data_IF_121514389712
#
_entry.id   IF_121514389712
#
_cell.length_a   1.000
_cell.length_b   1.000
_cell.length_c   1.000
_cell.angle_alpha   90.00
_cell.angle_beta   90.00
_cell.angle_gamma   90.00
#
_symmetry.space_group_name_H-M   'P 1'
#
loop_
_entity.id
_entity.type
_entity.pdbx_description
1 polymer ?
#
# COMPACT_ATOMS: atom_id res chain seq x y z
N UNK A 1 14.73 15.24 -17.63
CA UNK A 1 14.03 15.97 -16.24
C UNK A 1 13.22 14.64 -15.61
N UNK A 2 12.99 14.41 -14.40
CA UNK A 2 11.79 13.99 -13.96
C UNK A 2 11.42 13.96 -12.78
N UNK A 3 9.57 14.19 -12.53
CA UNK A 3 9.42 14.50 -11.44
C UNK A 3 7.53 13.46 -11.19
N UNK A 4 7.79 14.01 -10.12
CA UNK A 4 5.79 13.64 -9.75
C UNK A 4 4.74 14.52 -10.15
N UNK A 5 4.14 14.85 -10.94
CA UNK A 5 2.97 15.92 -11.19
C UNK A 5 2.48 16.06 -9.81
N UNK A 6 2.24 17.72 -9.76
CA UNK A 6 1.51 18.14 -8.75
C UNK A 6 0.61 19.16 -9.37
N UNK A 7 -0.84 18.77 -10.19
CA UNK A 7 -1.83 19.72 -10.16
C UNK A 7 -2.09 21.10 -10.01
N UNK A 8 -1.93 21.83 -9.62
CA UNK A 8 -2.44 23.17 -9.40
C UNK A 8 -3.97 23.43 -9.50
N UNK A 9 -4.77 24.37 -8.82
CA UNK A 9 -6.34 24.90 -9.03
C UNK A 9 -6.48 25.52 -10.09
N UNK A 10 -5.19 26.70 -10.41
CA UNK A 10 -5.34 26.72 -11.54
C UNK A 10 -5.28 26.15 -13.06
N UNK A 11 -4.61 25.08 -12.69
CA UNK A 11 -4.63 23.85 -13.66
C UNK A 11 -3.41 23.81 -14.88
N UNK A 12 -2.33 24.59 -14.32
CA UNK A 12 -1.03 24.19 -14.59
C UNK A 12 -0.67 23.45 -13.34
N UNK A 13 0.83 23.24 -13.16
CA UNK A 13 1.25 21.94 -12.45
C UNK A 13 2.93 21.88 -12.23
N UNK A 14 3.01 21.28 -11.50
CA UNK A 14 4.92 21.24 -11.01
C UNK A 14 4.75 19.79 -11.33
N UNK A 15 6.16 19.35 -11.47
CA UNK A 15 6.95 17.80 -11.43
C UNK A 15 7.85 18.30 -10.42
N UNK A 16 7.46 17.52 -9.17
CA UNK A 16 8.29 17.06 -7.74
C UNK A 16 9.24 16.28 -8.62
N UNK A 17 10.22 16.42 -8.41
CA UNK A 17 11.38 15.77 -7.99
C UNK A 17 11.63 14.56 -6.79
N UNK A 18 11.30 15.45 -5.77
CA UNK A 18 11.45 14.38 -4.54
C UNK A 18 10.00 14.51 -3.63
N UNK A 19 8.77 14.69 -4.78
CA UNK A 19 7.45 14.80 -3.99
C UNK A 19 6.91 16.02 -3.33
N UNK A 20 7.84 16.55 -2.79
CA UNK A 20 7.71 17.53 -1.74
C UNK A 20 8.36 19.14 -2.86
N UNK A 21 7.54 20.45 -2.90
CA UNK A 21 7.78 21.60 -3.24
C UNK A 21 9.44 21.73 -3.15
N UNK A 22 9.67 22.24 -3.81
CA UNK A 22 11.37 22.49 -4.11
C UNK A 22 12.08 23.81 -4.96
N UNK A 23 12.64 24.27 -5.12
CA UNK A 23 13.27 25.38 -6.17
C UNK A 23 14.16 24.44 -7.55
N UNK A 24 13.77 23.28 -7.59
CA UNK A 24 13.99 21.86 -8.37
C UNK A 24 12.97 21.79 -9.24
N UNK A 25 11.36 22.17 -8.98
CA UNK A 25 10.65 21.61 -9.69
C UNK A 25 10.75 22.45 -10.85
N UNK A 26 9.71 21.44 -11.72
CA UNK A 26 9.69 21.88 -13.20
C UNK A 26 8.37 22.22 -13.59
N UNK A 27 8.19 23.30 -13.89
CA UNK A 27 6.78 23.68 -14.51
C UNK A 27 6.63 22.99 -15.76
N UNK A 28 4.98 22.15 -15.80
CA UNK A 28 4.59 21.55 -16.86
C UNK A 28 3.44 22.87 -17.10
N UNK A 29 2.92 22.87 -18.37
CA UNK A 29 1.60 24.41 -18.84
C UNK A 29 0.45 23.34 -18.71
N UNK A 30 -0.82 23.95 -18.62
CA UNK A 30 -1.86 23.37 -18.67
C UNK A 30 -1.98 22.69 -19.68
N UNK A 31 -1.52 22.82 -21.00
CA UNK A 31 -2.22 22.34 -22.70
C UNK A 31 -0.95 21.06 -22.62
N UNK A 32 -0.03 21.04 -21.68
CA UNK A 32 0.65 19.83 -21.42
C UNK A 32 0.14 18.67 -20.44
N UNK A 33 -0.65 19.14 -19.97
CA UNK A 33 -1.18 18.36 -18.83
C UNK A 33 -2.63 17.96 -19.46
N UNK A 34 -3.84 18.54 -20.28
CA UNK A 34 -4.67 18.42 -20.70
C UNK A 34 -4.14 17.45 -22.59
N UNK A 35 -3.26 17.77 -22.97
CA UNK A 35 -2.91 16.91 -24.02
C UNK A 35 -2.50 15.55 -23.83
N UNK A 36 -1.65 14.96 -22.71
CA UNK A 36 -1.33 13.79 -22.35
C UNK A 36 -2.25 13.26 -21.34
N UNK A 37 -3.11 13.51 -20.87
CA UNK A 37 -4.56 13.19 -19.79
C UNK A 37 -3.34 13.00 -18.91
N UNK A 38 -3.02 13.61 -18.14
CA UNK A 38 -1.83 13.57 -17.13
C UNK A 38 -2.90 13.62 -15.87
N UNK A 39 -2.85 13.67 -15.17
CA UNK A 39 -3.45 13.36 -13.60
C UNK A 39 -2.31 13.18 -12.14
N UNK A 40 -2.49 13.60 -11.34
CA UNK A 40 -1.64 14.21 -10.01
C UNK A 40 -1.30 12.60 -9.83
N UNK A 41 -0.08 12.18 -8.80
CA UNK A 41 1.04 10.94 -9.28
C UNK A 41 1.19 10.65 -9.93
N UNK A 42 1.13 11.15 -11.66
CA UNK A 42 2.19 10.78 -12.79
C UNK A 42 3.68 10.76 -12.81
N UNK A 43 4.52 9.73 -12.90
CA UNK A 43 5.86 10.32 -12.68
C UNK A 43 5.90 10.57 -13.91
N UNK A 44 6.59 11.93 -14.43
CA UNK A 44 6.33 12.78 -16.09
C UNK A 44 8.06 12.60 -15.74
N UNK A 45 8.48 12.27 -17.43
CA UNK A 45 9.66 12.81 -17.66
C UNK A 45 9.64 12.82 -19.27
N UNK A 46 11.17 13.91 -19.30
CA UNK A 46 11.10 14.44 -20.49
C UNK A 46 12.33 15.74 -20.38
N UNK A 47 12.36 16.08 -22.10
CA UNK A 47 13.19 17.48 -21.94
C UNK A 47 12.43 19.18 -20.97
N UNK A 48 13.56 19.18 -20.37
CA UNK A 48 12.89 21.12 -19.75
C UNK A 48 14.76 21.67 -19.99
N UNK A 49 13.95 22.91 -20.30
CA UNK A 49 14.59 23.95 -20.07
C UNK A 49 15.02 25.01 -19.07
N UNK A 50 16.11 25.59 -18.73
CA UNK A 50 16.36 26.14 -17.44
C UNK A 50 15.02 27.61 -17.78
N UNK A 51 14.77 28.13 -16.11
CA UNK A 51 14.12 29.66 -16.05
C UNK A 51 14.80 30.37 -16.81
N UNK A 52 14.08 31.69 -17.47
CA UNK A 52 14.20 32.60 -18.19
C UNK A 52 14.41 33.62 -16.89
N UNK A 53 14.84 34.94 -17.47
CA UNK A 53 15.46 35.83 -16.31
C UNK A 53 13.63 36.16 -15.50
N UNK A 54 12.90 36.40 -16.04
CA UNK A 54 11.12 36.35 -14.87
C UNK A 54 11.20 35.29 -14.70
N UNK A 55 11.44 33.69 -14.94
CA UNK A 55 10.92 32.78 -14.55
C UNK A 55 11.58 32.25 -13.22
N UNK A 56 11.18 31.35 -12.34
CA UNK A 56 11.58 31.07 -11.35
C UNK A 56 11.86 29.47 -11.08
N UNK A 57 11.53 28.64 -12.01
CA UNK A 57 10.80 27.09 -12.12
C UNK A 57 11.51 26.61 -13.32
N UNK A 58 12.47 25.63 -13.58
CA UNK A 58 12.64 24.88 -15.11
C UNK A 58 10.94 24.73 -15.68
N UNK A 59 11.51 24.71 -17.38
CA UNK A 59 10.22 24.37 -17.62
C UNK A 59 10.00 23.17 -18.83
N UNK A 60 9.09 22.55 -18.21
CA UNK A 60 9.15 21.66 -19.36
C UNK A 60 8.84 21.34 -20.89
N UNK A 61 9.87 21.28 -21.75
CA UNK A 61 9.58 21.21 -22.98
C UNK A 61 9.27 20.46 -23.91
N UNK A 62 9.51 18.99 -23.36
CA UNK A 62 8.51 17.88 -24.33
C UNK A 62 8.25 16.39 -22.94
N UNK A 63 7.08 16.18 -22.93
CA UNK A 63 6.90 14.87 -22.37
C UNK A 63 7.39 13.54 -23.22
N UNK A 64 8.05 12.92 -22.52
CA UNK A 64 8.86 11.78 -23.70
C UNK A 64 8.51 10.47 -23.06
N UNK A 65 8.34 10.51 -21.54
CA UNK A 65 7.44 9.06 -20.91
C UNK A 65 6.42 9.88 -19.48
N UNK A 66 5.59 8.79 -19.34
CA UNK A 66 4.76 8.77 -18.43
C UNK A 66 4.47 7.31 -17.50
N UNK A 67 5.17 7.14 -16.49
CA UNK A 67 5.04 6.24 -15.34
C UNK A 67 5.85 4.72 -16.22
N UNK A 68 7.35 5.66 -16.54
CA UNK A 68 8.33 4.55 -17.62
C UNK A 68 7.87 4.01 -19.11
N UNK A 69 6.65 4.59 -19.29
CA UNK A 69 5.90 3.95 -20.99
C UNK A 69 5.96 5.35 -21.19
N UNK A 70 6.40 5.32 -22.77
CA UNK A 70 6.00 6.49 -23.86
C UNK A 70 4.74 7.29 -23.87
N UNK A 71 5.13 8.47 -23.91
CA UNK A 71 3.73 9.26 -23.50
C UNK A 71 2.79 9.13 -24.50
N UNK A 72 2.82 8.52 -25.60
CA UNK A 72 2.10 8.55 -26.52
C UNK A 72 1.23 7.43 -26.51
N UNK A 73 1.25 5.85 -25.73
CA UNK A 73 1.36 5.04 -25.54
C UNK A 73 -0.41 4.79 -24.26
N UNK A 74 -0.37 6.14 -23.44
CA UNK A 74 -0.86 6.47 -22.05
C UNK A 74 -2.46 7.00 -22.11
N UNK A 75 -3.17 7.54 -23.61
CA UNK A 75 -4.07 7.84 -23.80
C UNK A 75 -5.35 7.29 -23.38
N UNK A 76 -5.23 5.81 -23.23
CA UNK A 76 -6.18 4.86 -23.45
C UNK A 76 -6.14 4.13 -21.66
N UNK A 77 -5.02 4.56 -21.27
CA UNK A 77 -5.52 3.59 -19.49
C UNK A 77 -6.91 4.19 -18.76
N UNK A 78 -7.28 2.88 -17.88
CA UNK A 78 -8.21 3.08 -17.66
C UNK A 78 -8.18 4.22 -16.28
N UNK A 79 -9.67 4.67 -15.66
CA UNK A 79 -9.29 5.27 -14.32
C UNK A 79 -9.35 4.01 -12.97
N UNK A 80 -8.76 4.19 -11.93
CA UNK A 80 -8.69 3.54 -10.48
C UNK A 80 -10.04 3.56 -10.44
N UNK A 81 -10.87 4.46 -10.41
CA UNK A 81 -11.85 4.39 -10.02
C UNK A 81 -13.21 3.64 -10.79
N UNK A 82 -12.72 3.11 -12.00
CA UNK A 82 -12.82 2.19 -12.80
C UNK A 82 -12.81 0.63 -12.89
N UNK A 83 -12.05 0.40 -12.41
CA UNK A 83 -11.52 -0.69 -12.12
C UNK A 83 -12.58 -1.49 -10.82
N UNK A 84 -12.51 -2.85 -11.42
CA UNK A 84 -13.69 -3.57 -10.68
C UNK A 84 -12.68 -4.08 -9.19
N UNK A 85 -13.10 -3.63 -8.52
CA UNK A 85 -12.90 -4.79 -7.02
C UNK A 85 -12.73 -5.93 -6.53
N UNK A 86 -11.80 -6.73 -6.38
CA UNK A 86 -12.57 -7.91 -6.12
C UNK A 86 -11.60 -8.12 -4.50
N UNK A 87 -11.60 -9.37 -3.52
CA UNK A 87 -10.93 -10.07 -2.65
C UNK A 87 -9.60 -10.32 -3.28
N UNK A 88 -8.90 -10.53 -2.22
CA UNK A 88 -7.53 -10.64 -2.34
C UNK A 88 -7.30 -12.16 -2.66
N UNK A 89 -7.12 -12.80 -3.33
CA UNK A 89 -7.15 -14.31 -3.75
C UNK A 89 -5.63 -15.39 -4.37
N UNK A 90 -4.40 -14.20 -3.82
CA UNK A 90 -3.12 -14.49 -4.08
C UNK A 90 -2.84 -14.05 -2.69
N UNK A 91 -1.87 -15.18 -2.12
CA UNK A 91 -0.97 -14.90 -1.33
C UNK A 91 0.37 -14.61 -1.61
N UNK A 92 0.59 -13.32 -0.90
CA UNK A 92 1.78 -12.36 -0.60
C UNK A 92 2.74 -12.80 0.84
N UNK A 93 3.44 -14.31 0.01
CA UNK A 93 4.14 -14.95 1.29
C UNK A 93 5.75 -14.52 1.86
N UNK A 94 5.78 -13.88 3.07
CA UNK A 94 6.67 -13.25 3.48
C UNK A 94 7.89 -13.95 4.27
N UNK A 95 8.26 -15.25 4.25
CA UNK A 95 8.34 -15.79 4.36
C UNK A 95 9.63 -16.28 3.63
N UNK A 96 11.18 -15.89 4.06
CA UNK A 96 12.05 -16.02 3.07
C UNK A 96 12.94 -17.19 3.58
N UNK A 97 13.14 -17.96 4.53
CA UNK A 97 13.64 -19.04 5.40
C UNK A 97 13.39 -18.98 6.44
N UNK A 98 14.44 -19.41 7.17
CA UNK A 98 13.91 -19.57 9.26
C UNK A 98 13.58 -18.94 10.02
N UNK A 99 13.95 -17.70 9.68
CA UNK A 99 14.59 -16.73 10.18
C UNK A 99 14.18 -14.99 9.03
N UNK A 100 12.76 -14.73 9.21
CA UNK A 100 12.86 -14.03 10.38
C UNK A 100 11.17 -14.33 11.09
N UNK A 101 11.22 -15.11 12.35
CA UNK A 101 10.05 -15.79 12.65
C UNK A 101 8.68 -14.72 13.03
N UNK A 102 9.06 -13.57 12.72
CA UNK A 102 7.58 -12.64 12.58
C UNK A 102 6.71 -13.06 10.90
N UNK A 103 7.52 -12.73 9.67
CA UNK A 103 7.16 -13.15 8.67
C UNK A 103 6.53 -14.92 8.46
N UNK A 104 6.94 -15.65 9.23
CA UNK A 104 6.60 -16.55 9.06
C UNK A 104 5.17 -17.11 9.77
N UNK A 105 5.06 -16.38 10.96
CA UNK A 105 3.98 -16.33 12.14
C UNK A 105 2.94 -15.48 11.10
N UNK A 106 3.19 -14.23 10.39
CA UNK A 106 2.12 -13.19 9.58
C UNK A 106 1.96 -14.10 8.57
N UNK A 107 2.30 -15.16 7.73
CA UNK A 107 2.40 -16.09 6.34
C UNK A 107 0.77 -17.03 7.30
N UNK A 108 1.28 -17.27 7.82
CA UNK A 108 0.45 -18.65 8.90
C UNK A 108 -1.00 -18.54 9.40
N UNK A 109 -0.85 -16.81 10.27
CA UNK A 109 -1.78 -16.81 11.44
C UNK A 109 -2.66 -15.34 10.74
N UNK A 110 -2.11 -14.50 9.90
CA UNK A 110 -2.45 -13.24 9.26
C UNK A 110 -2.06 -13.12 8.17
N UNK A 111 -2.24 -13.94 6.92
CA UNK A 111 -1.73 -14.14 5.74
C UNK A 111 -2.18 -12.67 4.91
N UNK A 112 -1.22 -12.18 3.97
CA UNK A 112 -1.26 -10.57 3.36
C UNK A 112 -1.48 -11.03 1.56
N UNK A 113 -2.72 -11.01 1.35
CA UNK A 113 -2.84 -10.68 0.20
C UNK A 113 -2.38 -9.19 -0.74
N UNK A 114 -2.66 -9.92 -2.01
CA UNK A 114 -2.28 -8.80 -3.41
C UNK A 114 -3.70 -7.87 -2.91
N UNK A 115 -3.48 -7.15 -2.31
CA UNK A 115 -4.83 -5.54 -2.19
C UNK A 115 -5.53 -5.79 -1.25
N UNK A 116 -4.48 -6.07 -0.44
CA UNK A 116 -5.03 -6.52 1.05
C UNK A 116 -5.13 -4.78 1.89
N UNK A 117 -6.13 -4.49 3.19
CA UNK A 117 -6.23 -3.78 3.47
C UNK A 117 -5.65 -3.78 5.50
N UNK A 118 -4.66 -3.95 5.31
CA UNK A 118 -4.09 -4.32 6.68
C UNK A 118 -3.80 -3.18 7.62
N UNK A 119 -3.75 -3.60 8.96
CA UNK A 119 -3.73 -2.68 9.80
C UNK A 119 -2.62 -3.41 10.91
N UNK A 120 -1.21 -2.79 10.87
CA UNK A 120 -0.45 -3.13 12.07
C UNK A 120 -1.19 -2.64 13.22
N UNK A 121 -1.52 -2.91 14.01
CA UNK A 121 -2.20 -2.48 15.91
C UNK A 121 -0.69 -2.72 16.78
N UNK A 122 -0.30 -1.50 17.27
CA UNK A 122 1.09 -1.44 18.14
C UNK A 122 1.11 -0.46 19.13
N UNK A 123 1.02 -0.83 20.42
CA UNK A 123 1.40 -0.23 21.24
C UNK A 123 2.66 0.84 20.92
N UNK A 124 3.05 1.92 21.50
CA UNK A 124 4.30 2.55 21.38
C UNK A 124 5.15 1.08 22.47
N UNK A 125 6.41 0.98 21.28
CA UNK A 125 7.57 0.56 21.68
C UNK A 125 7.74 -0.85 21.34
N UNK A 126 6.19 -1.74 20.81
CA UNK A 126 6.33 -3.04 20.76
C UNK A 126 6.90 -3.73 19.63
N UNK A 127 7.49 -2.58 18.77
CA UNK A 127 8.35 -3.72 17.33
C UNK A 127 7.86 -3.48 16.50
N UNK A 128 6.55 -2.24 16.51
CA UNK A 128 6.33 -1.73 14.99
C UNK A 128 7.17 -2.15 13.73
N UNK A 129 8.51 -0.92 14.23
CA UNK A 129 9.14 -0.49 13.22
C UNK A 129 9.85 -2.17 12.54
N UNK A 130 10.32 -2.92 13.56
CA UNK A 130 10.60 -4.53 12.95
C UNK A 130 9.81 -5.31 12.04
N UNK A 131 8.72 -5.18 12.36
CA UNK A 131 7.68 -6.02 12.09
C UNK A 131 7.72 -5.20 10.66
N UNK A 132 7.56 -4.00 10.24
CA UNK A 132 7.75 -3.14 8.86
C UNK A 132 8.44 -3.26 8.02
N UNK A 133 10.20 -3.67 8.48
CA UNK A 133 11.02 -4.01 7.77
C UNK A 133 11.34 -5.48 7.62
N UNK A 134 10.61 -6.31 8.26
CA UNK A 134 10.69 -7.55 8.17
C UNK A 134 9.44 -7.80 6.82
N UNK A 135 8.38 -7.11 6.82
CA UNK A 135 7.55 -7.44 5.44
C UNK A 135 8.32 -6.42 4.44
N UNK A 136 8.78 -5.50 4.78
CA UNK A 136 9.64 -4.72 3.24
C UNK A 136 10.68 -5.84 2.78
N UNK A 137 11.43 -6.52 3.61
CA UNK A 137 12.52 -7.13 3.43
C UNK A 137 11.45 -8.46 2.67
N UNK A 138 10.35 -9.18 3.31
CA UNK A 138 10.30 -10.41 2.64
C UNK A 138 9.53 -10.29 1.31
N UNK A 139 8.60 -9.14 1.02
CA UNK A 139 8.03 -8.67 -0.08
C UNK A 139 9.19 -8.26 -1.11
N UNK A 140 10.32 -7.73 -1.04
CA UNK A 140 11.47 -7.88 -1.60
C UNK A 140 12.33 -8.68 -2.21
N UNK A 141 12.32 -9.79 -1.28
CA UNK A 141 12.88 -11.13 -1.37
C UNK A 141 12.21 -11.61 -2.49
N UNK A 142 10.97 -11.59 -2.20
CA UNK A 142 9.79 -13.10 -3.04
C UNK A 142 9.36 -12.12 -4.11
N UNK A 143 9.45 -11.20 -4.24
CA UNK A 143 8.01 -10.20 -5.13
C UNK A 143 9.28 -8.94 -5.72
N UNK A 144 10.38 -8.96 -6.20
CA UNK A 144 10.92 -7.89 -6.83
C UNK A 144 10.03 -7.04 -8.12
N UNK A 145 9.05 -7.79 -8.72
CA UNK A 145 8.10 -6.88 -9.41
C UNK A 145 7.00 -6.14 -9.03
N UNK A 146 6.60 -6.51 -7.62
CA UNK A 146 5.84 -5.52 -6.98
C UNK A 146 6.76 -4.01 -6.47
N UNK A 147 6.05 -3.14 -6.86
CA UNK A 147 6.14 -1.75 -6.71
C UNK A 147 5.93 -1.39 -5.06
N UNK A 148 7.03 -1.77 -4.49
CA UNK A 148 7.20 -1.62 -2.93
C UNK A 148 7.30 0.34 -2.53
N UNK A 149 6.35 0.78 -1.52
CA UNK A 149 6.50 2.23 -1.32
C UNK A 149 6.34 2.08 -0.01
N UNK A 150 7.07 3.58 0.78
CA UNK A 150 6.57 3.96 2.02
C UNK A 150 6.64 5.52 2.12
N UNK A 151 5.41 5.70 3.27
CA UNK A 151 4.34 6.50 3.37
C UNK A 151 4.68 6.84 5.03
N UNK A 152 5.97 7.43 5.49
CA UNK A 152 5.95 7.81 6.56
C UNK A 152 5.78 9.11 7.50
N UNK A 153 4.58 9.20 7.77
CA UNK A 153 4.25 10.18 8.37
C UNK A 153 4.32 10.96 9.27
N UNK A 154 4.90 11.83 9.70
CA UNK A 154 4.63 13.09 11.50
C UNK A 154 6.19 11.83 12.58
N UNK A 155 6.45 10.75 11.58
CA UNK A 155 7.62 10.15 12.45
C UNK A 155 8.88 11.12 12.79
N UNK A 156 9.60 10.61 13.60
CA UNK A 156 11.35 11.25 13.58
C UNK A 156 12.26 10.61 12.58
N UNK A 157 12.44 11.85 12.25
CA UNK A 157 13.53 11.98 10.69
C UNK A 157 14.71 10.71 11.23
N UNK A 158 15.48 10.68 12.40
CA UNK A 158 15.85 9.14 12.79
C UNK A 158 15.30 7.41 12.17
N UNK A 159 13.99 7.85 12.47
CA UNK A 159 12.96 6.66 11.67
C UNK A 159 12.52 6.44 10.46
N UNK A 160 12.58 7.41 9.78
CA UNK A 160 12.65 7.56 8.51
C UNK A 160 13.82 7.32 7.65
N UNK A 161 14.71 7.79 8.34
CA UNK A 161 15.97 7.57 7.81
C UNK A 161 16.37 5.96 7.95
N UNK A 162 15.79 5.26 9.07
CA UNK A 162 16.39 3.88 9.23
C UNK A 162 15.19 2.75 8.57
N UNK A 163 13.64 3.37 8.47
CA UNK A 163 12.99 2.75 7.10
C UNK A 163 13.31 2.75 6.21
N UNK A 164 13.41 4.45 5.67
CA UNK A 164 13.76 4.30 4.06
C UNK A 164 14.99 3.38 3.56
N UNK A 165 16.31 3.36 4.30
CA UNK A 165 17.28 2.18 4.18
C UNK A 165 16.86 0.64 3.60
N UNK A 166 15.50 0.85 4.34
CA UNK A 166 15.79 -0.82 4.10
C UNK A 166 14.39 -1.17 3.45
N UNK A 167 13.58 0.08 2.91
CA UNK A 167 12.98 -0.42 1.63
C UNK A 167 13.60 -0.02 0.24
N UNK A 168 13.44 -0.97 -0.68
CA UNK A 168 14.03 -1.13 -1.77
C UNK A 168 12.95 -0.58 -3.07
N UNK A 169 12.33 0.91 -2.54
CA UNK A 169 11.53 1.57 -3.69
C UNK A 169 10.85 2.95 -3.28
N UNK A 170 10.02 3.65 -3.57
CA UNK A 170 9.66 4.82 -3.69
C UNK A 170 9.61 5.28 -2.15
N UNK A 171 9.73 6.31 -1.48
CA UNK A 171 9.77 6.74 0.12
C UNK A 171 9.14 8.04 0.06
N UNK A 172 7.79 8.25 0.37
CA UNK A 172 7.42 9.49 0.83
C UNK A 172 7.12 9.95 2.45
N UNK A 173 8.00 10.99 2.43
CA UNK A 173 8.23 10.81 4.09
C UNK A 173 7.99 12.76 4.36
N UNK A 174 7.34 12.82 5.75
CA UNK A 174 6.98 14.06 5.65
C UNK A 174 7.35 14.22 8.01
N UNK A 175 8.12 14.63 8.09
CA UNK A 175 8.67 14.22 9.84
C UNK A 175 7.40 15.02 10.44
N UNK A 176 8.01 14.91 12.04
CA UNK A 176 6.79 15.12 12.95
C UNK A 176 6.44 16.69 13.23
N UNK A 177 8.18 17.27 12.72
CA UNK A 177 8.40 18.71 12.82
C UNK A 177 7.63 19.60 11.84
N UNK A 178 6.96 19.25 10.68
CA UNK A 178 6.33 20.13 9.43
C UNK A 178 5.05 19.74 9.72
N UNK A 179 4.72 21.02 8.74
CA UNK A 179 3.08 21.03 9.18
C UNK A 179 2.28 20.09 9.01
N UNK A 180 0.97 20.06 9.61
CA UNK A 180 0.08 19.32 9.28
C UNK A 180 -0.40 18.94 7.91
N UNK A 181 -0.45 19.86 7.09
CA UNK A 181 -1.03 20.47 5.71
C UNK A 181 -0.13 19.85 4.54
N UNK A 182 1.56 19.78 5.19
CA UNK A 182 2.61 18.81 4.82
C UNK A 182 2.35 17.12 5.09
N UNK A 183 2.14 17.27 5.82
CA UNK A 183 1.71 15.60 6.18
C UNK A 183 0.88 15.02 5.38
N UNK A 184 -0.29 15.84 5.17
CA UNK A 184 -1.43 15.22 4.50
C UNK A 184 -1.16 15.43 2.98
N UNK A 185 -0.67 16.57 2.50
CA UNK A 185 0.47 16.52 0.90
C UNK A 185 0.57 15.43 0.61
N UNK A 186 1.79 14.79 1.57
CA UNK A 186 2.84 13.88 0.82
C UNK A 186 2.31 12.46 1.13
N UNK A 187 0.80 12.36 1.89
CA UNK A 187 0.66 11.22 1.75
C UNK A 187 -0.32 11.10 0.65
N UNK A 188 -1.06 11.99 0.06
CA UNK A 188 -2.08 11.87 -1.10
C UNK A 188 -1.69 11.67 -2.13
N UNK A 189 0.23 12.53 -2.26
CA UNK A 189 1.00 12.19 -3.30
C UNK A 189 1.30 10.70 -3.94
N UNK A 190 1.78 10.39 -2.06
CA UNK A 190 2.08 8.65 -2.40
C UNK A 190 0.67 7.89 -3.05
N UNK A 191 -0.73 8.12 -2.18
CA UNK A 191 -1.48 7.40 -2.91
C UNK A 191 -2.12 8.04 -4.41
N UNK A 192 -1.99 8.95 -4.95
CA UNK A 192 -1.85 9.15 -6.21
C UNK A 192 -0.97 8.42 -7.30
N UNK A 193 -0.33 8.30 -6.56
CA UNK A 193 1.51 7.79 -7.11
C UNK A 193 0.59 6.11 -7.70
N UNK A 194 0.40 5.63 -6.28
CA UNK A 194 0.07 4.28 -6.47
C UNK A 194 -1.01 3.87 -7.08
N UNK A 195 -1.97 4.74 -7.07
CA UNK A 195 -3.54 4.26 -8.04
C UNK A 195 -2.72 4.58 -9.58
N UNK A 196 -1.84 5.72 -10.00
CA UNK A 196 -1.48 5.56 -11.57
C UNK A 196 -0.89 4.37 -11.93
N UNK A 197 0.06 3.49 -11.18
CA UNK A 197 1.13 2.76 -11.03
C UNK A 197 0.01 1.30 -11.41
N UNK A 198 -1.51 1.20 -10.33
CA UNK A 198 -2.41 -0.23 -10.52
C UNK A 198 -3.08 0.44 -12.11
N UNK A 199 -3.41 1.39 -12.08
CA UNK A 199 -4.08 1.80 -13.49
C UNK A 199 -3.43 0.99 -14.91
N UNK A 200 -2.20 0.81 -14.52
CA UNK A 200 -0.74 0.40 -15.45
C UNK A 200 -0.79 -1.07 -15.44
N UNK A 201 -1.44 -1.73 -14.44
CA UNK A 201 -1.57 -3.58 -14.24
C UNK A 201 -0.65 -3.84 -12.61
N UNK A 202 0.22 -2.50 -12.55
CA UNK A 202 1.22 -2.73 -11.49
C UNK A 202 0.55 -3.15 -10.24
N UNK A 203 1.40 -4.41 -9.04
CA UNK A 203 1.05 -4.68 -8.48
C UNK A 203 2.11 -3.89 -7.04
N UNK A 204 1.72 -2.73 -6.49
CA UNK A 204 2.00 -1.98 -5.52
C UNK A 204 1.81 -2.19 -4.08
N UNK A 205 2.51 -2.42 -3.21
CA UNK A 205 2.31 -2.12 -1.70
C UNK A 205 2.70 -0.89 -1.26
N UNK A 206 2.16 -0.25 -0.45
CA UNK A 206 2.48 0.60 0.71
C UNK A 206 2.30 0.48 2.06
N UNK A 207 3.73 0.75 2.71
CA UNK A 207 3.81 0.34 4.01
C UNK A 207 3.70 2.19 4.57
N UNK A 208 2.75 2.41 5.54
CA UNK A 208 2.16 3.12 5.97
C UNK A 208 2.47 3.38 7.60
N UNK A 209 3.47 4.43 8.01
CA UNK A 209 3.66 4.32 9.00
C UNK A 209 3.00 5.91 9.74
N UNK A 210 1.80 6.65 10.31
CA UNK A 210 1.26 5.41 10.57
C UNK A 210 -0.69 6.33 9.94
N UNK A 211 -1.12 5.32 9.96
CA UNK A 211 -2.93 5.60 9.58
C UNK A 211 -2.85 6.60 11.13
N UNK A 212 -2.67 6.35 12.20
CA UNK A 212 -3.34 7.34 13.20
C UNK A 212 -2.54 8.69 13.09
N UNK A 213 -0.86 8.92 13.19
CA UNK A 213 -0.64 10.28 12.48
C UNK A 213 -1.32 10.96 11.38
N UNK A 214 -1.55 10.40 10.63
CA UNK A 214 -1.99 10.73 8.64
C UNK A 214 -3.40 11.32 9.25
N UNK A 215 -4.43 10.43 10.22
CA UNK A 215 -5.98 10.93 10.88
C UNK A 215 -5.38 11.99 11.55
N UNK A 216 -4.44 12.21 12.84
CA UNK A 216 -4.46 13.57 13.48
C UNK A 216 -3.67 14.79 12.36
N UNK A 217 -3.84 14.58 11.14
CA UNK A 217 -2.53 15.72 10.32
C UNK A 217 -3.92 16.03 9.47
N UNK A 218 -4.76 14.92 9.44
CA UNK A 218 -6.14 15.90 8.71
C UNK A 218 -7.05 16.49 10.03
N UNK A 219 -7.29 16.03 10.84
CA UNK A 219 -7.80 16.95 11.38
C UNK A 219 -7.23 17.76 12.29
N UNK A 220 -6.13 18.56 12.08
CA UNK A 220 -5.32 19.68 12.27
C UNK A 220 -5.68 20.42 10.40
N UNK A 221 -5.86 19.78 9.68
CA UNK A 221 -5.40 20.60 8.20
C UNK A 221 -7.24 20.64 7.76
N UNK A 222 -8.12 19.96 8.50
CA UNK A 222 -9.28 20.19 7.36
C UNK A 222 -10.32 21.34 8.33
N UNK A 223 -11.03 22.27 7.30
CA UNK A 223 -11.94 23.51 7.72
C UNK A 223 -13.03 22.31 9.23
N UNK A 224 -13.13 22.93 10.32
CA UNK A 224 -14.51 22.00 11.20
C UNK A 224 -15.43 22.34 10.42
N UNK A 225 -16.19 20.68 10.63
CA UNK A 225 -17.45 20.79 10.05
C UNK A 225 -18.76 21.38 11.05
N UNK A 226 -18.12 21.67 12.37
CA UNK A 226 -18.77 22.13 13.93
C UNK A 226 -19.41 21.17 14.50
N UNK A 227 -19.09 20.02 13.59
CA UNK A 227 -19.85 19.03 14.65
C UNK A 227 -18.44 18.09 15.00
N UNK A 228 -18.21 17.83 16.61
CA UNK A 228 -17.06 17.24 17.12
C UNK A 228 -17.90 15.61 17.81
N UNK A 229 -16.88 14.63 17.65
CA UNK A 229 -17.25 13.42 17.95
C UNK A 229 -16.42 13.40 19.60
N UNK A 230 -16.52 12.37 20.53
CA UNK A 230 -15.44 11.69 21.50
C UNK A 230 -14.01 12.04 21.20
N UNK A 231 -13.70 13.14 22.29
CA UNK A 231 -12.37 13.02 22.37
C UNK A 231 -11.24 14.44 20.98
N UNK A 232 -12.76 15.29 20.90
CA UNK A 232 -12.08 16.10 20.13
C UNK A 232 -11.74 16.12 18.76
N UNK A 233 -12.47 15.13 17.85
CA UNK A 233 -11.92 14.65 16.58
C UNK A 233 -13.32 15.35 15.73
N UNK A 234 -13.36 15.58 14.55
CA UNK A 234 -13.98 16.39 13.64
C UNK A 234 -14.35 14.58 12.33
N UNK A 235 -15.60 14.55 12.79
CA UNK A 235 -15.64 13.48 11.58
C UNK A 235 -15.18 13.75 10.34
N UNK A 236 -15.26 14.96 9.72
CA UNK A 236 -14.89 14.90 8.32
C UNK A 236 -13.20 14.79 7.90
N UNK A 237 -12.34 15.55 9.20
CA UNK A 237 -11.40 14.56 8.95
C UNK A 237 -11.15 12.98 8.97
N UNK A 238 -11.65 12.20 9.28
CA UNK A 238 -11.23 10.92 8.99
C UNK A 238 -11.51 10.22 7.72
N UNK A 239 -12.59 11.32 6.89
CA UNK A 239 -12.73 10.53 5.66
C UNK A 239 -11.49 10.50 4.55
N UNK A 240 -10.78 11.74 4.69
CA UNK A 240 -9.49 11.63 3.89
C UNK A 240 -8.56 10.34 3.86
N UNK A 241 -8.22 10.23 5.26
CA UNK A 241 -7.74 8.75 5.53
C UNK A 241 -8.50 7.44 5.98
N UNK A 242 -9.35 7.56 6.19
CA UNK A 242 -10.17 6.70 5.41
C UNK A 242 -10.26 6.16 3.86
N UNK A 243 -10.35 7.04 3.13
CA UNK A 243 -10.03 7.06 1.59
C UNK A 243 -8.58 6.48 0.92
N UNK A 244 -7.75 6.47 1.72
CA UNK A 244 -6.24 6.29 1.91
C UNK A 244 -6.35 4.69 2.13
N UNK A 245 -6.68 4.49 2.71
CA UNK A 245 -7.01 2.89 4.02
C UNK A 245 -7.91 2.42 2.65
N UNK A 246 -8.72 2.90 2.11
CA UNK A 246 -10.02 2.09 1.57
C UNK A 246 -9.54 1.99 -0.11
N UNK A 247 -8.63 2.74 -0.58
CA UNK A 247 -8.07 2.52 -1.61
C UNK A 247 -7.51 1.34 -2.03
N UNK A 248 -7.02 0.48 -1.02
CA UNK A 248 -6.68 -0.75 -1.24
C UNK A 248 -7.46 -1.75 -1.59
N UNK A 249 -7.18 -2.55 -2.98
CA UNK A 249 -8.13 -3.53 -3.36
C UNK A 249 -7.41 -4.46 -4.53
N UNK A 250 -8.03 -5.72 -4.49
CA UNK A 250 -7.28 -6.48 -5.48
C UNK A 250 -8.19 -5.91 -6.82
N UNK A 251 -7.34 -5.61 -8.02
CA UNK A 251 -8.02 -5.55 -9.69
C UNK A 251 -8.49 -6.58 -10.07
N UNK A 252 -9.78 -6.91 -10.72
CA UNK A 252 -10.20 -8.19 -11.67
C UNK A 252 -9.45 -7.91 -12.80
N UNK A 253 -9.00 -9.01 -13.57
CA UNK A 253 -8.47 -9.03 -14.70
C UNK A 253 -9.62 -8.70 -15.25
N UNK A 254 -9.41 -7.71 -16.72
CA UNK A 254 -10.75 -7.51 -17.85
C UNK A 254 -10.08 -8.76 -18.17
N UNK A 255 -11.27 -9.39 -18.56
CA UNK A 255 -11.25 -10.78 -19.91
C UNK A 255 -11.55 -9.74 -20.72
N UNK A 256 -11.16 -9.96 -21.93
CA UNK A 256 -11.16 -9.40 -23.18
C UNK A 256 -12.59 -9.60 -23.38
N UNK A 257 -13.86 -9.04 -23.16
CA UNK A 257 -15.10 -9.59 -23.56
C UNK A 257 -14.98 -9.65 -25.14
N UNK A 258 -14.99 -10.60 -25.97
CA UNK A 258 -14.94 -11.09 -27.19
C UNK A 258 -15.95 -10.37 -27.66
N UNK A 259 -16.25 -9.40 -28.72
CA UNK A 259 -17.40 -8.80 -28.80
C UNK A 259 -18.31 -9.74 -29.73
N UNK A 260 -19.49 -9.98 -28.88
CA UNK A 260 -20.47 -10.10 -29.44
C UNK A 260 -21.12 -10.03 -30.57
N UNK A 261 -20.62 -10.86 -31.28
CA UNK A 261 -20.80 -10.58 -33.26
C UNK A 261 -22.28 -10.76 -33.34
N UNK A 262 -23.39 -10.16 -33.68
CA UNK A 262 -24.76 -10.52 -34.10
C UNK A 262 -24.41 -11.25 -34.92
N UNK A 263 -24.48 -13.12 -35.08
CA UNK A 263 -24.52 -13.54 -35.99
C UNK A 263 -25.72 -12.87 -37.10
N UNK A 264 -24.79 -12.56 -38.40
CA UNK A 264 -25.37 -12.29 -39.67
C UNK A 264 -24.53 -12.90 -40.35
N UNK A 265 -24.84 -14.31 -41.08
CA UNK A 265 -24.08 -14.63 -42.30
C UNK A 265 -23.72 -13.80 -43.32
N UNK A 266 -22.89 -14.27 -43.91
CA UNK A 266 -22.29 -14.61 -45.35
C UNK A 266 -21.07 -13.37 -45.44
N UNK A 267 -19.95 -14.36 -45.86
CA UNK A 267 -18.96 -13.89 -47.11
C UNK A 267 -18.17 -12.75 -47.08
N UNK A 268 -16.75 -12.62 -47.13
CA UNK A 268 -15.63 -13.59 -48.36
C UNK A 268 -14.29 -13.30 -47.39
N UNK A 269 -13.75 -14.29 -48.12
CA UNK A 269 -11.95 -14.24 -47.82
C UNK A 269 -11.18 -13.35 -48.24
N UNK A 270 -9.93 -12.65 -47.84
CA UNK A 270 -8.74 -11.99 -48.10
C UNK A 270 -8.70 -10.39 -48.04
N UNK A 271 -8.11 -10.41 -47.30
CA UNK A 271 -7.13 -9.47 -46.88
C UNK A 271 -6.17 -9.63 -45.37
N UNK A 272 -4.99 -10.09 -45.83
CA UNK A 272 -3.82 -10.02 -44.45
C UNK A 272 -3.06 -8.74 -44.64
N UNK A 273 -3.47 -7.55 -43.75
CA UNK A 273 -2.80 -6.55 -43.72
C UNK A 273 -2.05 -6.50 -42.29
N UNK A 274 -0.87 -6.37 -42.71
CA UNK A 274 0.16 -6.61 -41.26
C UNK A 274 -0.17 -5.08 -40.49
N UNK A 275 -0.45 -5.19 -39.60
CA UNK A 275 0.42 -4.05 -38.82
C UNK A 275 -0.12 -3.66 -37.57
N UNK A 276 -0.72 -4.46 -36.47
CA UNK A 276 -0.83 -4.06 -34.92
C UNK A 276 0.29 -4.73 -34.40
N UNK A 277 1.46 -4.43 -34.42
CA UNK A 277 2.56 -4.36 -33.20
C UNK A 277 3.08 -3.23 -32.33
N UNK A 278 2.14 -2.72 -31.63
CA UNK A 278 2.05 -1.66 -30.35
C UNK A 278 0.92 -1.27 -29.86
N UNK A 279 0.05 -1.82 -29.93
CA UNK A 279 -1.32 -1.51 -28.86
C UNK A 279 -0.47 -2.18 -27.17
N UNK A 280 -0.28 -1.55 -26.34
CA UNK A 280 -0.12 -1.91 -25.28
C UNK A 280 -1.17 -2.41 -24.56
N UNK A 281 -1.55 -3.57 -24.66
CA UNK A 281 -3.02 -4.35 -23.93
C UNK A 281 -2.65 -4.18 -22.75
N UNK A 282 -2.71 -3.01 -21.90
CA UNK A 282 -2.95 -2.77 -20.68
C UNK A 282 -3.84 -3.95 -20.06
N UNK A 283 -3.41 -5.17 -19.78
CA UNK A 283 -4.18 -5.94 -19.44
C UNK A 283 -4.30 -5.50 -17.84
N UNK A 284 -5.66 -4.83 -17.48
CA UNK A 284 -6.14 -4.35 -16.48
C UNK A 284 -5.78 -4.99 -15.25
N UNK A 285 -5.47 -5.44 -13.90
CA UNK A 285 -5.20 -6.64 -13.76
C UNK A 285 -4.03 -6.20 -12.63
N UNK A 286 -3.61 -5.34 -11.77
CA UNK A 286 -2.74 -4.91 -10.62
C UNK A 286 -3.29 -5.06 -9.30
N UNK A 287 -2.56 -4.54 -8.49
CA UNK A 287 -3.21 -4.54 -7.09
C UNK A 287 -2.69 -3.11 -5.98
N UNK A 288 -3.47 -2.71 -5.25
CA UNK A 288 -3.01 -1.95 -4.51
C UNK A 288 -3.14 -2.22 -2.82
N UNK A 289 -2.13 -2.92 -2.27
CA UNK A 289 -2.21 -3.11 -1.37
C UNK A 289 -1.55 -1.99 0.11
N UNK A 290 -1.97 -1.63 1.21
CA UNK A 290 -2.50 -0.26 1.97
C UNK A 290 -1.73 -1.59 3.31
N UNK A 291 -0.41 -1.62 3.82
CA UNK A 291 -0.54 -2.06 5.61
C UNK A 291 0.00 -1.30 6.44
N UNK A 292 -0.70 -0.58 7.08
CA UNK A 292 -0.96 0.65 7.80
C UNK A 292 -0.52 0.77 9.04
N UNK A 293 -0.03 1.17 10.03
CA UNK A 293 0.66 1.31 11.07
C UNK A 293 -0.95 1.83 12.11
N UNK A 294 -1.60 1.01 13.16
CA UNK A 294 -2.61 1.88 13.89
C UNK A 294 -1.82 1.66 15.73
N UNK A 295 -2.00 3.11 16.45
CA UNK A 295 -1.40 3.08 17.52
C UNK A 295 -2.55 2.87 18.48
N UNK A 296 -2.66 2.07 19.31
CA UNK A 296 -2.79 1.70 20.55
C UNK A 296 -2.19 1.98 21.88
N UNK A 297 -3.41 2.44 22.92
CA UNK A 297 -2.59 2.35 24.47
C UNK A 297 -1.81 3.02 24.38
N UNK A 298 -2.29 4.42 23.85
CA UNK A 298 -1.24 5.76 23.76
C UNK A 298 -1.63 6.25 25.03
N UNK A 299 -2.76 6.25 25.81
CA UNK A 299 -3.79 7.26 26.48
C UNK A 299 -4.87 8.48 26.07
N UNK A 300 -4.44 8.45 24.79
CA UNK A 300 -5.30 9.17 24.08
C UNK A 300 -6.69 8.59 23.71
N UNK A 301 -7.52 9.30 23.87
CA UNK A 301 -9.57 8.67 23.38
C UNK A 301 -9.31 9.01 21.96
N UNK A 302 -8.56 10.01 21.25
CA UNK A 302 -8.39 10.61 19.91
C UNK A 302 -7.93 9.36 19.15
N UNK A 303 -6.99 8.62 19.99
CA UNK A 303 -6.36 7.60 19.12
C UNK A 303 -6.92 6.32 19.33
N UNK A 304 -8.04 5.93 20.15
CA UNK A 304 -8.57 4.94 20.27
C UNK A 304 -9.75 5.12 19.22
N UNK A 305 -10.56 6.26 19.47
CA UNK A 305 -11.60 6.36 17.77
C UNK A 305 -10.76 6.08 16.92
N UNK A 306 -9.81 6.86 16.26
CA UNK A 306 -9.11 6.53 15.39
C UNK A 306 -9.29 4.94 14.90
N UNK A 307 -8.28 4.43 15.70
CA UNK A 307 -8.62 3.26 15.89
C UNK A 307 -9.53 2.00 15.60
N UNK A 308 -10.78 2.44 16.23
CA UNK A 308 -12.29 1.98 16.29
C UNK A 308 -12.58 1.88 14.80
N UNK A 309 -12.65 3.10 14.38
CA UNK A 309 -13.29 4.01 12.81
C UNK A 309 -12.48 3.59 11.68
N UNK A 310 -10.74 2.61 11.83
CA UNK A 310 -10.10 2.40 10.78
C UNK A 310 -10.53 0.95 10.86
N UNK A 311 -10.61 0.22 12.47
CA UNK A 311 -10.83 -1.26 12.45
C UNK A 311 -11.83 -2.04 10.96
N UNK A 312 -13.36 -1.27 11.17
CA UNK A 312 -13.76 -1.22 10.17
C UNK A 312 -13.93 -1.39 8.45
N UNK A 313 -12.65 -0.53 8.38
CA UNK A 313 -12.16 -0.59 7.20
C UNK A 313 -11.20 -1.23 6.62
N UNK A 314 -10.49 -1.78 7.67
CA UNK A 314 -10.04 -2.91 7.32
C UNK A 314 -10.13 -4.48 7.11
N UNK A 315 -9.31 -5.14 6.40
CA UNK A 315 -10.08 -6.71 6.60
C UNK A 315 -8.37 -7.65 6.90
N UNK A 316 -7.43 -6.92 7.58
CA UNK A 316 -6.42 -7.37 8.26
C UNK A 316 -5.94 -6.86 9.38
N UNK A 317 -5.56 -7.60 10.45
CA UNK A 317 -5.34 -7.11 11.53
C UNK A 317 -3.85 -7.85 12.65
N UNK A 318 -3.14 -7.27 12.38
CA UNK A 318 -1.58 -7.90 13.37
C UNK A 318 -2.07 -7.19 14.48
N UNK A 319 -2.02 -7.90 15.57
CA UNK A 319 -1.96 -6.99 16.86
C UNK A 319 -0.60 -7.34 17.37
N UNK A 320 -0.11 -6.19 18.08
CA UNK A 320 1.37 -6.55 18.81
C UNK A 320 1.11 -5.81 20.07
N UNK A 321 1.47 -6.75 20.91
CA UNK A 321 1.62 -6.64 22.57
C UNK A 321 2.35 -6.40 23.38
N UNK A 322 2.14 -5.24 24.54
CA UNK A 322 3.14 -4.95 25.17
C UNK A 322 3.46 -5.68 26.05
N UNK A 323 2.24 -6.81 26.91
CA UNK A 323 2.73 -7.67 27.57
C UNK A 323 4.20 -8.70 27.02
N UNK A 324 3.74 -9.18 25.86
CA UNK A 324 5.25 -9.83 25.47
C UNK A 324 6.15 -9.07 25.27
N UNK A 325 6.46 -7.47 24.94
CA UNK A 325 7.38 -6.97 24.48
C UNK A 325 8.02 -6.78 26.08
N UNK A 326 7.23 -6.20 27.32
CA UNK A 326 7.87 -6.28 28.62
C UNK A 326 8.92 -7.69 29.17
N UNK A 327 7.70 -8.62 28.87
CA UNK A 327 8.72 -9.93 29.23
C UNK A 327 9.59 -10.25 27.75
N UNK A 328 10.23 -9.69 27.32
CA UNK A 328 11.29 -10.02 25.91
C UNK A 328 10.52 -10.83 25.04
N UNK A 329 9.76 -11.36 24.92
CA UNK A 329 9.14 -12.45 23.82
C UNK A 329 9.05 -11.87 22.32
N UNK A 330 9.90 -12.30 21.29
CA UNK A 330 9.77 -11.23 20.33
C UNK A 330 9.84 -12.71 19.05
N UNK A 331 9.22 -12.76 17.98
CA UNK A 331 8.17 -11.45 17.87
C UNK A 331 7.02 -11.17 18.42
N UNK A 332 6.58 -10.19 19.26
CA UNK A 332 5.35 -9.33 19.62
C UNK A 332 4.37 -9.94 19.85
N UNK A 333 3.69 -10.43 18.98
CA UNK A 333 2.65 -10.72 18.22
C UNK A 333 1.44 -11.58 18.96
N UNK A 334 0.43 -10.80 18.91
CA UNK A 334 -0.66 -11.40 19.62
C UNK A 334 -1.37 -12.35 18.76
N UNK A 335 -1.21 -13.80 18.64
CA UNK A 335 -1.60 -14.56 17.31
C UNK A 335 -3.11 -14.87 17.71
N UNK A 336 -3.45 -14.87 18.76
CA UNK A 336 -4.83 -14.86 18.89
C UNK A 336 -5.57 -13.67 18.59
N UNK A 337 -5.26 -12.65 18.99
CA UNK A 337 -6.52 -11.37 18.16
C UNK A 337 -6.17 -10.81 17.17
N UNK A 338 -4.95 -11.67 16.15
CA UNK A 338 -4.54 -11.39 14.99
C UNK A 338 -5.04 -12.39 13.91
N UNK A 339 -5.81 -11.50 12.69
CA UNK A 339 -6.09 -12.34 11.65
C UNK A 339 -6.73 -11.79 10.56
N UNK A 340 -6.84 -12.59 9.61
CA UNK A 340 -7.22 -11.81 8.06
C UNK A 340 -8.40 -12.44 7.46
N UNK A 341 -9.60 -11.52 6.81
CA UNK A 341 -11.02 -11.71 6.65
C UNK A 341 -10.49 -12.39 5.43
N UNK A 342 -11.09 -13.54 5.25
CA UNK A 342 -11.12 -14.67 3.99
C UNK A 342 -9.98 -15.21 3.64
N UNK A 343 -9.06 -15.31 4.79
CA UNK A 343 -7.82 -16.30 4.77
C UNK A 343 -8.16 -17.17 4.18
N UNK A 344 -9.11 -18.07 3.75
CA UNK A 344 -9.50 -19.17 2.60
C UNK A 344 -9.11 -18.62 1.64
N UNK A 345 -9.44 -17.72 1.16
CA UNK A 345 -8.94 -17.66 -0.92
C UNK A 345 -7.32 -17.42 -0.50
N UNK A 346 -6.67 -16.99 0.50
CA UNK A 346 -5.34 -16.73 0.36
C UNK A 346 -4.49 -18.22 0.66
N UNK A 347 -4.96 -19.19 2.02
CA UNK A 347 -4.27 -20.06 1.59
C UNK A 347 -4.47 -21.52 1.20
N UNK A 348 -5.91 -21.50 0.88
CA UNK A 348 -6.79 -22.70 0.32
C UNK A 348 -7.32 -23.69 1.06
N UNK A 349 -7.63 -24.57 0.59
CA UNK A 349 -8.72 -25.56 1.83
C UNK A 349 -7.13 -26.27 2.10
N UNK A 350 -6.60 -27.22 1.79
CA UNK A 350 -5.51 -27.93 2.72
C UNK A 350 -4.41 -27.30 3.56
N UNK A 351 -3.95 -26.16 3.55
CA UNK A 351 -3.35 -25.02 3.97
C UNK A 351 -4.24 -24.53 5.27
N UNK A 352 -5.42 -24.31 5.26
CA UNK A 352 -6.90 -24.24 6.12
C UNK A 352 -7.03 -24.87 7.19
N UNK A 353 -7.55 -25.66 6.93
CA UNK A 353 -7.57 -27.31 8.05
C UNK A 353 -6.51 -27.43 8.90
N UNK A 354 -5.13 -27.25 8.30
CA UNK A 354 -3.64 -27.39 9.29
C UNK A 354 -3.64 -25.93 9.93
N UNK A 355 -4.19 -24.83 9.30
CA UNK A 355 -4.00 -23.49 10.29
C UNK A 355 -5.14 -23.48 11.25
N UNK A 356 -6.67 -24.16 11.03
CA UNK A 356 -7.36 -24.64 12.00
C UNK A 356 -7.27 -25.41 12.81
N UNK A 357 -6.57 -26.39 12.45
CA UNK A 357 -6.30 -26.87 13.88
C UNK A 357 -5.02 -26.34 14.75
N UNK A 358 -4.27 -25.82 13.77
CA UNK A 358 -3.14 -25.24 14.98
C UNK A 358 -3.76 -23.68 15.71
N UNK A 359 -4.48 -23.46 14.93
CA UNK A 359 -5.44 -22.49 15.90
C UNK A 359 -6.19 -22.38 17.11
N UNK A 360 -7.12 -24.20 17.15
CA UNK A 360 -7.49 -24.51 17.85
C UNK A 360 -6.30 -24.99 19.06
N UNK A 361 -5.35 -25.95 19.05
CA UNK A 361 -4.39 -26.07 19.60
C UNK A 361 -4.04 -24.90 20.31
N UNK A 362 -3.61 -23.56 19.65
CA UNK A 362 -3.08 -21.95 20.43
C UNK A 362 -4.49 -21.88 21.60
N UNK A 363 -5.86 -21.97 20.69
CA UNK A 363 -6.88 -21.37 22.24
C UNK A 363 -6.62 -22.30 23.62
N UNK A 364 -6.23 -23.27 23.40
CA UNK A 364 -5.94 -24.00 24.96
C UNK A 364 -5.09 -23.04 25.53
N UNK A 365 -4.01 -22.93 25.17
CA UNK A 365 -3.33 -21.98 26.14
C UNK A 365 -3.38 -20.66 26.62
N UNK A 366 -3.04 -20.16 27.50
CA UNK A 366 -2.87 -18.80 27.18
C UNK A 366 -2.32 -18.02 26.26
N UNK A 367 -2.49 -16.14 26.31
CA UNK A 367 -2.24 -15.33 25.63
C UNK A 367 -0.21 -15.28 25.28
N UNK A 368 0.06 -15.19 26.35
CA UNK A 368 1.45 -15.49 26.35
C UNK A 368 2.38 -16.52 25.86
N UNK A 369 2.07 -17.85 26.00
CA UNK A 369 1.79 -19.20 26.11
C UNK A 369 1.63 -19.30 24.46
N UNK A 370 0.72 -18.96 23.94
CA UNK A 370 0.25 -18.80 22.24
C UNK A 370 1.54 -18.67 21.73
N UNK A 371 2.20 -17.86 21.50
CA UNK A 371 3.41 -17.08 21.26
C UNK A 371 4.84 -17.42 21.39
N UNK A 372 4.72 -17.81 22.42
CA UNK A 372 6.16 -18.61 22.69
C UNK A 372 6.10 -20.15 22.22
N UNK A 373 5.14 -20.32 22.53
CA UNK A 373 4.91 -21.92 21.83
C UNK A 373 5.22 -22.25 20.48
N UNK A 374 4.34 -21.33 19.89
CA UNK A 374 4.43 -21.17 18.34
C UNK A 374 5.63 -20.83 17.66
N UNK A 375 6.29 -19.70 18.28
CA UNK A 375 7.76 -19.23 17.83
C UNK A 375 8.60 -20.51 18.05
N UNK A 376 8.55 -21.51 19.49
CA UNK A 376 9.37 -22.59 19.56
C UNK A 376 9.29 -23.62 18.39
N UNK A 377 7.96 -24.11 18.17
CA UNK A 377 8.26 -24.84 16.92
C UNK A 377 8.54 -24.56 15.75
N UNK A 378 7.92 -23.49 15.71
CA UNK A 378 8.29 -22.78 13.78
C UNK A 378 10.04 -22.67 13.96
N UNK A 379 10.49 -22.39 14.71
CA UNK A 379 12.33 -22.60 15.02
C UNK A 379 12.76 -23.84 15.14
N UNK A 380 11.94 -24.78 15.32
CA UNK A 380 12.52 -26.25 14.93
C UNK A 380 12.17 -26.57 13.61
N UNK A 381 11.91 -26.01 12.48
CA UNK A 381 11.45 -26.26 11.14
C UNK A 381 12.14 -25.50 10.44
N UNK A 382 12.43 -25.88 8.32
CA UNK A 382 13.44 -25.08 7.80
C UNK A 382 11.92 -24.16 7.18
N UNK A 383 10.73 -24.33 7.29
CA UNK A 383 9.90 -22.88 6.40
C UNK A 383 8.35 -23.82 7.32
N UNK A 384 7.36 -23.19 6.86
CA UNK A 384 6.12 -23.19 7.40
C UNK A 384 5.10 -24.40 6.25
N UNK A 385 6.24 -24.79 5.14
CA UNK A 385 5.17 -26.52 4.63
C UNK A 385 5.22 -27.20 5.78
N UNK A 386 7.30 -27.48 5.47
CA UNK A 386 7.36 -28.44 6.72
C UNK A 386 6.88 -28.38 8.49
N UNK A 387 6.42 -27.20 8.85
CA UNK A 387 6.04 -27.13 9.62
C UNK A 387 4.43 -27.33 10.08
N UNK A 388 3.55 -27.18 8.82
CA UNK A 388 2.08 -27.64 8.73
C UNK A 388 2.35 -29.29 8.83
N UNK A 389 2.80 -29.59 7.36
CA UNK A 389 3.16 -31.43 7.36
C UNK A 389 3.82 -32.13 9.24
N UNK A 390 4.37 -31.57 9.57
CA UNK A 390 4.94 -31.87 11.53
C UNK A 390 3.17 -31.76 11.88
N UNK A 391 2.16 -30.95 11.72
CA UNK A 391 0.85 -31.18 12.65
C UNK A 391 0.12 -31.99 11.78
N UNK A 392 0.04 -32.73 11.16
CA UNK A 392 -0.92 -33.50 10.60
C UNK A 392 -0.46 -34.77 10.48
N UNK A 393 0.86 -35.34 11.32
CA UNK A 393 1.24 -36.45 11.59
C UNK A 393 1.55 -36.60 13.09
N UNK A 394 1.17 -35.29 14.03
CA UNK A 394 0.93 -35.53 15.19
C UNK A 394 -0.77 -35.82 15.66
#
# INVERSE_FOLDING_TARGET
MRGVLDVMPEGHGFLRPKYTPSERDIYISQSQIRRFLLRNGDMVEGQARPPKENERYWGLLKVEKINEYPAETMERRPKFEDLVPVYPNKHLKLETGVVPLSTRIIDLIVPIGFGQRGLIVSPPKAGKTTILKEIAAGISANYPSVHLMAALIGERPEEVTDISRSVKGEVFASNFDESPTEQTRIAEVALDRARRLVEMGKDVVILLDSITRLARAYNLSVNPSGRTLSGGFDPAALYPAKRFLGAARCVEKATQASPATPKTQEKSEEEETKDDKSALSVTSGGSLTVIGTALIETGSRMDDLIYEEFKGTGNMELTLSRSLQERRIFPAIDVGRSGTRHDELLLGEERMKNVTTLRNMLSLLSDEERTMMLAERLGKTKNNEEFLDSLARG
#
